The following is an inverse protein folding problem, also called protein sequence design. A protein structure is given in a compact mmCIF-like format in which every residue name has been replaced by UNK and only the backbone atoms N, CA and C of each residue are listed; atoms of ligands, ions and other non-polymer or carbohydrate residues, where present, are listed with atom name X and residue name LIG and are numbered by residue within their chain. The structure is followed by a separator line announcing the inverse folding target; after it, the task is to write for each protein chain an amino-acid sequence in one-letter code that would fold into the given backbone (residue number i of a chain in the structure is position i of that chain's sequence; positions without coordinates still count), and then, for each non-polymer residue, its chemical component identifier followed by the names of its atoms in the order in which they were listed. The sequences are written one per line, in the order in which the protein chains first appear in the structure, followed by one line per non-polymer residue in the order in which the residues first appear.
data_IF_654488209683
#
_entry.id   IF_654488209683
#
_cell.length_a   1.000
_cell.length_b   1.000
_cell.length_c   1.000
_cell.angle_alpha   90.00
_cell.angle_beta   90.00
_cell.angle_gamma   90.00
#
_symmetry.space_group_name_H-M   'P 1'
#
loop_
_entity.id
_entity.type
_entity.pdbx_description
1 polymer ?
#
# COMPACT_ATOMS: atom_id res chain seq x y z
N UNK A 1 -8.48 7.90 -15.89
CA UNK A 1 -7.74 8.95 -15.88
C UNK A 1 -7.12 8.40 -15.24
N UNK A 2 -5.93 7.66 -15.07
CA UNK A 2 -5.07 7.15 -14.38
C UNK A 2 -4.16 8.02 -13.65
N UNK A 3 -4.31 8.26 -11.93
CA UNK A 3 -3.64 8.91 -10.79
C UNK A 3 -2.32 8.18 -10.72
N UNK A 4 -1.10 8.33 -11.23
CA UNK A 4 0.17 7.56 -11.39
C UNK A 4 0.89 8.77 -9.83
N UNK A 5 1.48 7.68 -9.24
CA UNK A 5 2.40 8.65 -8.28
C UNK A 5 3.47 7.95 -8.46
N UNK A 6 4.63 8.40 -8.92
CA UNK A 6 5.57 7.78 -9.49
C UNK A 6 6.88 8.26 -7.92
N UNK A 7 7.05 8.77 -7.25
CA UNK A 7 7.76 9.06 -6.34
C UNK A 7 8.34 8.06 -4.97
N UNK A 8 9.13 7.04 -5.14
CA UNK A 8 9.38 6.02 -3.64
C UNK A 8 9.11 7.86 -2.53
N UNK A 9 8.89 7.66 -1.74
CA UNK A 9 8.28 8.38 -0.31
C UNK A 9 8.34 7.49 0.87
N UNK A 10 8.76 7.64 2.16
CA UNK A 10 8.26 7.42 3.35
C UNK A 10 7.18 7.89 3.30
N UNK A 11 6.60 6.48 4.39
CA UNK A 11 4.96 7.15 4.98
C UNK A 11 4.80 6.15 6.10
N UNK A 12 4.23 6.76 7.20
CA UNK A 12 3.77 5.68 7.86
C UNK A 12 2.87 5.03 7.43
N UNK A 13 2.36 3.70 8.29
CA UNK A 13 1.81 2.68 7.92
C UNK A 13 0.26 2.97 8.19
N UNK A 14 -0.04 3.32 8.74
CA UNK A 14 -1.27 4.27 9.11
C UNK A 14 -1.94 5.38 8.32
N UNK A 15 -0.56 6.44 7.82
CA UNK A 15 -1.33 7.11 6.71
C UNK A 15 -1.65 6.63 5.42
N UNK A 16 -0.94 5.29 5.18
CA UNK A 16 -1.00 4.73 3.90
C UNK A 16 -2.45 4.07 3.92
N UNK A 17 -2.39 3.35 4.99
CA UNK A 17 -3.47 2.53 4.84
C UNK A 17 -5.30 3.32 4.68
N UNK A 18 -5.02 5.05 5.11
CA UNK A 18 -5.92 5.70 5.93
C UNK A 18 -6.20 6.59 4.39
N UNK A 19 -4.78 6.82 3.55
CA UNK A 19 -5.20 8.19 2.81
C UNK A 19 -5.79 7.33 1.24
N UNK A 20 -6.72 7.96 0.78
CA UNK A 20 -7.70 7.69 -0.40
C UNK A 20 -7.14 7.40 -1.41
N UNK A 21 -5.60 8.03 -2.07
CA UNK A 21 -4.42 7.81 -2.85
C UNK A 21 -4.20 5.99 -3.45
N UNK A 22 -4.31 5.48 -1.91
CA UNK A 22 -4.17 4.59 -2.06
C UNK A 22 -5.04 3.30 -1.74
N UNK A 23 -6.58 3.76 -1.31
CA UNK A 23 -7.34 3.23 -0.72
C UNK A 23 -7.80 2.11 -2.45
N UNK A 24 -8.64 1.17 -2.82
CA UNK A 24 -8.99 0.15 -3.71
C UNK A 24 -7.42 0.13 -4.66
N UNK A 25 -6.23 0.19 -4.50
CA UNK A 25 -5.41 -0.09 -5.81
C UNK A 25 -4.43 -1.03 -5.18
N UNK A 26 -3.25 -1.15 -5.59
CA UNK A 26 -2.21 -2.21 -5.18
C UNK A 26 -1.08 -1.16 -5.29
N UNK A 27 -0.37 -1.31 -4.10
CA UNK A 27 0.72 -0.30 -3.60
C UNK A 27 1.70 -1.52 -3.78
N UNK A 28 3.04 -0.67 -4.38
CA UNK A 28 4.88 -1.58 -4.32
C UNK A 28 4.77 -0.88 -3.27
N UNK A 29 5.51 -1.90 -1.94
CA UNK A 29 6.44 -1.09 -1.18
C UNK A 29 8.02 -1.76 -0.79
N UNK A 30 8.34 -1.19 0.17
CA UNK A 30 10.10 -1.49 0.39
C UNK A 30 10.45 -1.18 1.48
N UNK A 31 11.54 -1.35 2.47
CA UNK A 31 12.14 -0.85 3.45
C UNK A 31 11.07 -0.81 4.27
N UNK A 32 10.63 -1.81 5.02
CA UNK A 32 9.55 -1.89 5.68
C UNK A 32 10.20 -1.79 7.35
N UNK A 33 9.62 -0.64 8.03
CA UNK A 33 10.63 -0.72 9.52
C UNK A 33 9.17 -1.16 10.41
N UNK A 34 9.41 -2.19 11.31
CA UNK A 34 8.17 -2.41 12.16
C UNK A 34 8.22 -2.39 13.62
N UNK A 35 7.20 -1.93 14.35
CA UNK A 35 7.22 -1.59 15.43
C UNK A 35 7.72 -3.12 16.50
N UNK A 36 8.65 -2.53 17.89
CA UNK A 36 9.84 -3.17 18.31
C UNK A 36 8.39 -4.04 19.27
N UNK A 37 8.93 -5.69 19.23
CA UNK A 37 7.92 -6.70 19.60
C UNK A 37 6.81 -6.71 19.63
N UNK A 38 6.65 -6.17 17.62
CA UNK A 38 5.54 -7.10 17.13
C UNK A 38 5.87 -7.54 15.82
N UNK A 39 4.99 -7.49 14.73
CA UNK A 39 5.17 -7.71 13.21
C UNK A 39 4.11 -6.87 12.67
N UNK A 40 3.82 -5.66 13.22
CA UNK A 40 3.37 -4.83 12.67
C UNK A 40 4.46 -3.29 12.29
N UNK A 41 4.04 -3.35 10.97
CA UNK A 41 4.38 -2.09 9.88
C UNK A 41 4.15 -0.29 10.92
N UNK A 42 5.29 -0.20 11.10
CA UNK A 42 5.24 1.39 11.18
C UNK A 42 5.98 2.44 10.30
N UNK A 43 6.34 2.04 9.29
CA UNK A 43 6.84 3.01 8.64
C UNK A 43 7.14 2.23 7.14
N UNK A 44 7.03 2.69 6.29
CA UNK A 44 7.38 1.76 4.83
C UNK A 44 7.61 3.13 3.75
N UNK A 45 8.47 2.46 2.66
CA UNK A 45 8.73 3.07 1.87
C UNK A 45 7.76 2.71 0.28
N UNK A 46 6.96 3.59 0.05
CA UNK A 46 6.21 3.29 -1.03
C UNK A 46 6.81 3.65 -2.35
N UNK A 47 6.90 2.35 -3.09
CA UNK A 47 7.52 2.63 -4.44
C UNK A 47 7.02 2.72 -5.45
N UNK A 48 5.84 2.41 -5.93
CA UNK A 48 4.96 2.46 -7.03
C UNK A 48 3.93 1.87 -6.59
N UNK A 49 2.53 2.69 -7.53
CA UNK A 49 1.29 2.42 -7.20
C UNK A 49 0.65 2.11 -8.35
N UNK A 50 -0.65 1.18 -8.45
CA UNK A 50 -1.64 1.07 -10.07
C UNK A 50 -3.09 0.73 -9.21
N UNK A 51 -3.67 0.53 -10.21
CA UNK A 51 -4.96 0.27 -10.01
C UNK A 51 -5.17 -1.27 -10.81
N UNK A 52 -4.09 -1.30 -11.74
CA UNK A 52 -3.72 -2.92 -12.38
C UNK A 52 -2.04 -3.40 -11.83
N UNK A 53 -2.52 -4.77 -11.09
CA UNK A 53 -1.62 -5.34 -10.34
C UNK A 53 -0.62 -5.99 -11.96
N UNK A 54 -1.06 -6.18 -12.56
CA UNK A 54 0.10 -6.81 -13.95
C UNK A 54 0.53 -5.49 -14.26
N UNK A 55 -0.22 -4.57 -14.70
CA UNK A 55 0.86 -3.22 -15.19
C UNK A 55 1.69 -2.53 -14.02
N UNK A 56 1.44 -2.82 -12.76
CA UNK A 56 2.51 -2.44 -11.67
C UNK A 56 3.30 -3.77 -11.42
N UNK A 57 3.25 -5.09 -11.66
CA UNK A 57 4.44 -6.47 -11.91
C UNK A 57 5.25 -6.13 -12.90
N UNK A 58 4.59 -5.68 -14.00
CA UNK A 58 5.29 -5.64 -15.46
C UNK A 58 7.12 -4.32 -14.93
N UNK A 59 6.08 -3.34 -13.74
CA UNK A 59 7.18 -1.99 -13.89
C UNK A 59 8.28 -2.57 -13.04
N UNK A 60 7.60 -3.02 -11.87
CA UNK A 60 8.74 -3.62 -11.03
C UNK A 60 9.74 -4.27 -11.23
N UNK A 61 9.60 -5.35 -12.19
CA UNK A 61 10.11 -6.31 -13.28
C UNK A 61 11.40 -5.16 -14.03
N UNK A 62 10.77 -4.51 -14.69
CA UNK A 62 11.30 -3.68 -15.64
C UNK A 62 12.60 -2.58 -14.95
N UNK A 63 12.13 -2.07 -13.72
CA UNK A 63 12.90 -1.02 -13.18
C UNK A 63 13.82 -2.28 -12.39
N UNK A 64 13.79 -3.39 -12.44
CA UNK A 64 14.85 -3.90 -11.21
C UNK A 64 14.65 -4.40 -10.09
N UNK A 65 13.28 -3.76 -9.34
CA UNK A 65 12.80 -3.57 -8.15
C UNK A 65 12.25 -5.07 -8.02
N UNK A 66 12.71 -5.66 -7.67
CA UNK A 66 12.74 -7.46 -7.22
C UNK A 66 12.21 -7.97 -6.22
N UNK A 67 12.45 -7.23 -4.80
CA UNK A 67 12.95 -7.24 -3.06
C UNK A 67 11.54 -6.21 -2.75
N UNK A 68 10.63 -6.13 -3.18
CA UNK A 68 9.60 -5.33 -2.89
C UNK A 68 8.68 -6.08 -2.73
N UNK A 69 7.65 -6.10 -1.41
CA UNK A 69 6.08 -6.29 -1.53
C UNK A 69 5.09 -5.78 -1.78
N UNK A 70 3.98 -6.18 -2.99
CA UNK A 70 2.89 -5.81 -3.47
C UNK A 70 1.51 -5.88 -2.61
N UNK A 71 1.07 -5.29 -1.81
CA UNK A 71 0.55 -5.24 -1.39
C UNK A 71 -1.75 -4.59 -2.11
N UNK A 72 -2.65 -4.69 -1.41
CA UNK A 72 -3.82 -4.65 -2.44
C UNK A 72 -4.58 -3.56 -0.99
N UNK A 73 -4.62 -1.90 -1.17
CA UNK A 73 -4.76 -1.74 0.22
C UNK A 73 -6.85 -1.27 -0.19
N UNK A 74 -7.28 -2.18 0.47
CA UNK A 74 -8.66 -2.92 0.79
C UNK A 74 -9.61 -1.38 1.57
N UNK A 75 -10.30 -1.01 1.44
CA UNK A 75 -11.61 0.12 2.10
C UNK A 75 -11.81 -0.35 3.45
N UNK A 76 -11.53 0.36 4.41
CA UNK A 76 -11.95 -0.12 5.83
C UNK A 76 -13.24 -0.07 5.71
N UNK A 77 -14.32 -1.55 5.41
CA UNK A 77 -15.43 -1.62 5.85
C UNK A 77 -15.63 -0.64 7.25
N UNK A 78 -16.16 -0.07 6.93
CA UNK A 78 -16.78 0.68 8.05
C UNK A 78 -17.88 -0.74 9.05
N UNK A 79 -17.80 -1.68 9.70
CA UNK A 79 -18.38 -2.24 10.00
C UNK A 79 -19.58 -1.66 11.08
N UNK A 80 -20.04 -1.38 10.79
CA UNK A 80 -21.16 -1.01 11.32
C UNK A 80 -21.87 -2.08 12.46
N UNK A 81 -22.02 -1.46 13.77
CA UNK A 81 -22.68 -2.85 14.86
C UNK A 81 -23.81 -3.28 14.59
N UNK A 82 -24.03 -4.66 14.62
CA UNK A 82 -25.97 -5.02 14.28
C UNK A 82 -26.55 -3.80 15.24
N UNK A 83 -27.76 -2.86 14.82
CA UNK A 83 -28.79 -2.89 15.40
C UNK A 83 -29.27 -3.88 16.40
N UNK A 84 -28.98 -3.79 17.28
CA UNK A 84 -29.98 -4.36 18.42
C UNK A 84 -31.62 -3.93 18.68
N UNK A 85 -32.42 -4.81 17.75
CA UNK A 85 -33.39 -4.83 17.32
C UNK A 85 -34.53 -5.09 18.87
#
# INVERSE_FOLDING_TARGET
MIRRIRRRFRARWDDLCASADFIGRWVAIDNVTYQPGTRTPSEVEVVDVDDDLAALCTRMRASNQTSCCVLHCLEKKSVRPPRLG
#
